data_IF_428149311808
#
_entry.id   IF_428149311808
#
_cell.length_a   1.000
_cell.length_b   1.000
_cell.length_c   1.000
_cell.angle_alpha   90.00
_cell.angle_beta   90.00
_cell.angle_gamma   90.00
#
_symmetry.space_group_name_H-M   'P 1'
#
loop_
_entity.id
_entity.type
_entity.pdbx_description
1 polymer ?
#
# COMPACT_ATOMS: atom_id res chain seq x y z
N UNK A 1 11.85 19.29 -18.36
CA UNK A 1 12.73 19.67 -19.49
C UNK A 1 13.49 18.63 -20.09
N UNK A 2 13.90 17.07 -19.77
CA UNK A 2 14.35 16.03 -20.73
C UNK A 2 13.59 16.14 -21.85
N UNK A 3 11.91 15.89 -21.93
CA UNK A 3 11.36 15.27 -22.68
C UNK A 3 11.23 16.51 -23.53
N UNK A 4 11.37 17.95 -23.16
CA UNK A 4 11.42 19.33 -24.15
C UNK A 4 12.79 19.30 -24.94
N UNK A 5 13.86 18.79 -24.63
CA UNK A 5 15.46 18.53 -25.13
C UNK A 5 15.03 17.37 -26.05
N UNK A 6 14.35 15.87 -25.78
CA UNK A 6 14.37 15.20 -26.78
C UNK A 6 13.46 15.70 -28.07
N UNK A 7 12.22 16.52 -27.58
CA UNK A 7 11.27 16.90 -28.77
C UNK A 7 12.37 18.27 -29.78
N UNK A 8 12.86 18.84 -29.37
CA UNK A 8 13.45 19.71 -30.11
C UNK A 8 14.42 19.29 -30.75
N UNK A 9 15.25 18.16 -30.30
CA UNK A 9 16.05 17.30 -31.20
C UNK A 9 15.46 16.89 -32.13
N UNK A 10 14.41 16.37 -31.77
CA UNK A 10 13.60 15.11 -33.17
C UNK A 10 13.08 16.59 -34.03
N UNK A 11 12.83 17.70 -33.38
CA UNK A 11 12.30 18.90 -34.43
C UNK A 11 13.69 19.09 -35.22
N UNK A 12 14.61 19.24 -34.88
CA UNK A 12 15.78 19.55 -35.99
C UNK A 12 16.55 18.79 -36.85
N UNK A 13 16.41 17.27 -36.15
CA UNK A 13 16.19 16.28 -37.25
C UNK A 13 15.67 16.15 -38.36
N UNK A 14 13.83 16.81 -38.14
CA UNK A 14 13.23 16.58 -39.03
C UNK A 14 13.57 18.27 -39.65
N UNK A 15 13.66 18.89 -39.35
CA UNK A 15 14.29 20.34 -40.27
C UNK A 15 15.47 20.03 -41.31
N UNK A 16 16.73 18.97 -40.64
CA UNK A 16 17.54 18.80 -41.48
C UNK A 16 17.56 17.41 -42.77
N UNK A 17 16.44 16.88 -42.00
CA UNK A 17 16.08 16.15 -43.26
C UNK A 17 15.03 16.32 -44.52
N UNK A 18 14.11 17.49 -44.31
CA UNK A 18 13.37 18.58 -45.03
C UNK A 18 14.40 19.46 -46.06
N UNK A 19 15.67 19.76 -45.08
CA UNK A 19 16.55 20.77 -46.11
C UNK A 19 17.35 20.01 -47.36
N UNK A 20 17.73 18.82 -46.88
CA UNK A 20 18.18 18.05 -47.55
C UNK A 20 17.37 16.81 -48.78
N UNK A 21 16.52 16.76 -48.26
CA UNK A 21 15.43 16.04 -49.22
C UNK A 21 14.84 16.60 -50.34
N UNK A 22 15.14 17.88 -50.30
CA UNK A 22 14.54 19.03 -51.82
C UNK A 22 15.07 18.43 -52.86
N UNK A 23 14.58 18.68 -53.83
CA UNK A 23 15.10 18.26 -55.34
C UNK A 23 15.66 19.85 -55.77
N UNK A 24 17.34 19.93 -55.59
CA UNK A 24 17.86 21.24 -56.23
C UNK A 24 18.55 22.20 -54.68
N UNK A 25 18.41 21.16 -53.76
CA UNK A 25 19.47 21.57 -52.45
C UNK A 25 20.07 22.77 -52.54
N UNK A 26 19.80 23.82 -51.52
CA UNK A 26 20.97 25.00 -50.93
C UNK A 26 22.61 24.66 -51.21
N UNK A 27 22.45 23.33 -51.11
CA UNK A 27 24.06 23.03 -50.95
C UNK A 27 24.38 21.52 -51.70
N UNK A 28 24.60 22.50 -52.98
CA UNK A 28 25.46 21.61 -54.08
C UNK A 28 25.73 20.07 -54.28
N UNK A 29 25.12 19.58 -55.08
CA UNK A 29 25.67 18.46 -56.24
C UNK A 29 26.13 16.98 -55.59
N UNK A 30 26.29 17.08 -54.47
CA UNK A 30 26.69 15.42 -53.68
C UNK A 30 25.22 14.68 -53.35
N UNK A 31 24.57 14.05 -54.48
CA UNK A 31 23.21 14.05 -54.15
C UNK A 31 23.47 12.57 -53.25
N UNK A 32 24.15 11.69 -53.33
CA UNK A 32 24.65 10.64 -52.30
C UNK A 32 24.87 10.88 -51.05
N UNK A 33 25.25 11.65 -50.72
CA UNK A 33 25.57 12.32 -49.18
C UNK A 33 24.51 13.04 -48.99
N UNK A 34 23.91 13.65 -49.60
CA UNK A 34 22.49 14.54 -48.77
C UNK A 34 21.36 13.29 -48.45
N UNK A 35 21.45 11.98 -49.46
CA UNK A 35 21.10 10.73 -49.20
C UNK A 35 21.29 10.18 -47.81
N UNK A 36 22.49 9.91 -47.62
CA UNK A 36 22.94 9.10 -46.73
C UNK A 36 23.00 10.10 -45.13
N UNK A 37 22.55 11.80 -45.61
CA UNK A 37 22.70 12.48 -44.33
C UNK A 37 21.13 11.74 -43.80
N UNK A 38 19.86 12.44 -44.91
CA UNK A 38 18.69 11.70 -44.85
C UNK A 38 18.29 10.21 -43.88
N UNK A 39 18.67 9.17 -44.31
CA UNK A 39 18.85 7.91 -43.94
C UNK A 39 19.64 7.62 -42.70
N UNK A 40 20.38 8.78 -42.49
CA UNK A 40 21.37 8.66 -40.95
C UNK A 40 20.15 9.33 -40.03
N UNK A 41 19.45 10.56 -40.27
CA UNK A 41 18.73 11.24 -39.24
C UNK A 41 17.75 10.11 -38.89
N UNK A 42 16.48 9.49 -40.53
CA UNK A 42 15.58 9.04 -40.04
C UNK A 42 15.97 7.84 -39.20
N UNK A 43 16.69 6.91 -39.50
CA UNK A 43 17.49 5.53 -39.03
C UNK A 43 17.75 5.89 -37.51
N UNK A 44 17.91 7.12 -37.15
CA UNK A 44 18.63 7.25 -35.70
C UNK A 44 17.42 7.76 -34.89
N UNK A 45 16.72 8.25 -35.80
CA UNK A 45 15.17 8.88 -34.42
C UNK A 45 14.37 7.29 -34.20
N UNK A 46 14.14 6.81 -35.50
CA UNK A 46 13.20 5.43 -35.78
C UNK A 46 14.24 3.99 -34.30
N UNK A 47 15.27 4.01 -34.45
CA UNK A 47 15.79 3.07 -34.10
C UNK A 47 15.66 3.67 -32.18
N UNK A 48 15.95 5.27 -31.90
CA UNK A 48 16.03 5.27 -30.77
C UNK A 48 14.36 5.43 -30.31
N UNK A 49 13.75 5.46 -30.84
CA UNK A 49 12.19 5.72 -30.57
C UNK A 49 11.62 4.74 -30.69
N UNK A 50 11.95 3.06 -31.03
CA UNK A 50 11.96 1.64 -30.96
C UNK A 50 12.36 1.14 -29.52
N UNK A 51 13.93 1.65 -29.74
CA UNK A 51 14.46 0.94 -28.47
C UNK A 51 13.99 1.94 -27.02
N UNK A 52 13.98 3.22 -27.03
CA UNK A 52 13.22 4.19 -25.88
C UNK A 52 12.16 3.46 -25.37
N UNK A 53 11.05 3.51 -26.54
CA UNK A 53 9.59 2.76 -26.08
C UNK A 53 9.50 1.22 -25.45
N UNK A 54 10.57 0.32 -26.39
CA UNK A 54 10.36 -0.85 -25.42
C UNK A 54 11.22 -0.86 -24.02
N UNK A 55 12.16 0.14 -23.80
CA UNK A 55 12.60 -0.09 -22.16
C UNK A 55 11.50 0.33 -21.96
N UNK A 56 11.02 1.36 -22.01
CA UNK A 56 9.87 2.37 -21.22
C UNK A 56 8.52 1.39 -21.14
N UNK A 57 8.47 0.63 -22.31
CA UNK A 57 7.06 0.00 -21.99
C UNK A 57 7.42 -1.57 -20.94
N UNK A 58 8.70 -2.10 -21.18
CA UNK A 58 8.93 -3.21 -20.35
C UNK A 58 9.61 -2.69 -18.79
N UNK A 59 10.18 -1.46 -18.49
CA UNK A 59 10.32 -1.01 -17.31
C UNK A 59 8.85 -0.18 -16.69
N UNK A 60 7.70 -0.16 -17.51
CA UNK A 60 6.90 0.02 -17.09
C UNK A 60 5.86 -0.84 -16.71
N UNK A 61 5.59 -2.06 -17.53
CA UNK A 61 5.24 -3.51 -17.14
C UNK A 61 5.66 -4.01 -15.77
N UNK A 62 7.23 -3.73 -16.11
CA UNK A 62 8.14 -4.35 -14.57
C UNK A 62 7.30 -3.33 -13.42
N UNK A 63 7.41 -2.30 -13.07
CA UNK A 63 6.98 -1.40 -12.34
C UNK A 63 5.68 -1.55 -11.79
N UNK A 64 4.91 -1.39 -12.68
CA UNK A 64 3.22 -1.34 -12.93
C UNK A 64 2.98 -3.54 -12.16
N UNK A 65 3.58 -4.57 -13.04
CA UNK A 65 3.05 -5.64 -12.94
C UNK A 65 3.70 -6.11 -11.31
N UNK A 66 5.18 -5.47 -11.50
CA UNK A 66 6.05 -6.46 -10.18
C UNK A 66 5.41 -5.50 -8.75
N UNK A 67 4.90 -6.38 -7.92
CA UNK A 67 4.23 -5.85 -6.51
C UNK A 67 5.13 -4.33 -6.23
N UNK A 68 3.89 -3.21 -6.73
CA UNK A 68 4.22 -1.85 -6.28
C UNK A 68 5.67 -1.32 -6.63
N UNK A 69 6.20 -1.72 -6.95
CA UNK A 69 7.48 -1.30 -7.76
C UNK A 69 7.66 0.28 -7.97
N UNK A 70 6.70 1.06 -8.02
CA UNK A 70 6.66 2.13 -8.34
C UNK A 70 6.83 3.46 -7.34
N UNK A 71 6.70 2.61 -5.99
CA UNK A 71 6.41 3.48 -4.71
C UNK A 71 8.15 3.14 -4.17
N UNK A 72 8.68 2.29 -4.56
CA UNK A 72 10.41 1.75 -4.13
C UNK A 72 11.37 2.44 -4.94
N UNK A 73 10.77 2.59 -6.43
CA UNK A 73 11.68 2.88 -7.47
C UNK A 73 11.73 3.97 -8.36
N UNK A 74 12.32 4.92 -8.14
CA UNK A 74 12.09 6.45 -8.45
C UNK A 74 13.21 6.96 -10.07
N UNK A 75 12.76 6.56 -10.82
CA UNK A 75 14.03 6.48 -11.96
C UNK A 75 14.82 7.93 -11.83
N UNK A 76 14.08 8.82 -12.12
CA UNK A 76 14.39 10.36 -12.26
C UNK A 76 15.53 10.85 -10.96
N UNK A 77 14.87 10.91 -10.14
CA UNK A 77 16.11 11.20 -8.76
C UNK A 77 17.51 10.57 -8.45
N UNK A 78 17.10 9.10 -8.84
CA UNK A 78 18.47 8.20 -8.66
C UNK A 78 19.28 7.88 -9.73
N UNK A 79 18.61 8.57 -11.29
CA UNK A 79 19.39 7.90 -12.42
C UNK A 79 19.49 9.70 -13.25
N UNK A 80 19.52 10.39 -13.09
CA UNK A 80 19.08 11.84 -13.28
C UNK A 80 20.52 12.41 -14.53
N UNK A 81 22.04 11.88 -14.24
CA UNK A 81 22.67 12.01 -15.08
C UNK A 81 22.62 10.88 -16.63
N UNK A 82 21.90 10.07 -16.18
CA UNK A 82 21.21 8.98 -17.40
C UNK A 82 20.48 9.94 -18.47
N UNK A 83 19.50 10.70 -18.02
CA UNK A 83 18.83 11.60 -18.36
C UNK A 83 19.47 12.56 -19.50
N UNK A 84 20.63 12.88 -18.79
CA UNK A 84 21.33 14.11 -19.51
C UNK A 84 22.41 13.33 -20.45
N UNK A 85 22.93 12.26 -19.88
CA UNK A 85 23.71 11.37 -21.13
C UNK A 85 22.80 10.56 -21.88
N UNK A 86 21.63 10.22 -22.19
CA UNK A 86 20.88 10.59 -23.78
C UNK A 86 20.86 11.56 -24.35
N UNK A 87 20.38 12.76 -23.78
CA UNK A 87 20.04 14.09 -24.71
C UNK A 87 21.54 14.66 -25.54
N UNK A 88 22.49 14.15 -24.06
CA UNK A 88 24.13 14.48 -25.28
C UNK A 88 24.69 13.87 -26.52
N UNK A 89 24.21 12.04 -26.14
CA UNK A 89 24.65 11.18 -26.94
C UNK A 89 23.82 11.24 -28.12
N UNK A 90 22.40 11.83 -28.16
CA UNK A 90 21.49 11.81 -29.07
C UNK A 90 21.89 13.38 -29.88
N UNK A 91 21.82 14.23 -29.25
CA UNK A 91 22.69 15.79 -29.77
C UNK A 91 23.87 15.49 -30.73
N UNK A 92 24.91 14.93 -29.86
CA UNK A 92 26.28 14.29 -30.58
C UNK A 92 26.03 13.58 -31.96
N UNK A 93 25.33 12.42 -31.43
CA UNK A 93 24.94 11.46 -32.82
C UNK A 93 24.25 12.30 -33.93
N UNK A 94 23.58 13.08 -33.97
CA UNK A 94 22.98 13.91 -34.88
C UNK A 94 24.10 14.65 -35.48
N UNK A 95 24.95 14.92 -35.03
CA UNK A 95 26.39 15.86 -35.40
C UNK A 95 27.51 14.98 -35.99
N UNK A 96 27.46 13.70 -35.76
CA UNK A 96 28.48 12.79 -36.29
C UNK A 96 28.48 12.68 -37.77
N UNK A 97 27.15 12.81 -38.59
CA UNK A 97 27.19 13.07 -40.04
C UNK A 97 27.35 14.15 -40.34
N UNK A 98 26.63 15.23 -40.03
CA UNK A 98 26.74 16.67 -40.76
C UNK A 98 28.09 17.34 -40.38
N UNK A 99 29.08 16.64 -39.46
CA UNK A 99 30.24 17.09 -39.14
C UNK A 99 30.90 16.53 -40.57
N UNK A 100 31.14 15.58 -40.92
CA UNK A 100 31.44 15.17 -42.44
C UNK A 100 31.12 16.15 -43.94
N UNK A 101 29.99 16.96 -43.64
CA UNK A 101 29.61 18.16 -45.02
C UNK A 101 30.28 19.37 -43.88
N UNK A 102 30.25 20.02 -42.82
CA UNK A 102 31.29 21.24 -42.36
C UNK A 102 32.09 21.52 -42.53
N UNK A 103 32.94 19.88 -42.21
CA UNK A 103 34.45 20.28 -42.10
C UNK A 103 34.70 20.96 -41.07
N UNK A 104 36.01 22.09 -41.58
CA UNK A 104 36.85 22.61 -40.60
C UNK A 104 36.01 23.45 -39.82
N UNK A 105 34.45 24.07 -39.96
CA UNK A 105 34.05 25.08 -39.04
C UNK A 105 32.50 24.16 -38.62
N UNK A 106 33.00 22.90 -38.43
CA UNK A 106 31.97 22.38 -38.05
C UNK A 106 31.32 22.29 -36.26
N UNK A 107 32.88 22.64 -35.62
CA UNK A 107 32.81 22.42 -34.21
C UNK A 107 31.58 24.07 -33.95
N UNK A 108 32.09 25.38 -34.66
CA UNK A 108 31.37 26.56 -34.22
C UNK A 108 29.97 26.42 -34.71
N UNK A 109 29.44 25.36 -35.85
CA UNK A 109 28.15 25.38 -36.14
C UNK A 109 27.24 24.71 -35.26
N UNK A 110 28.13 23.45 -34.59
CA UNK A 110 27.32 22.27 -33.75
C UNK A 110 27.65 22.81 -32.45
N UNK A 111 27.97 23.82 -31.67
CA UNK A 111 28.09 24.62 -30.21
C UNK A 111 26.90 25.83 -30.67
N UNK A 112 26.73 25.93 -31.58
CA UNK A 112 25.51 27.49 -32.06
C UNK A 112 24.00 26.83 -32.44
N UNK A 113 24.05 25.47 -32.80
CA UNK A 113 23.03 24.63 -32.86
C UNK A 113 22.73 24.19 -31.07
N UNK A 114 23.56 23.54 -30.14
CA UNK A 114 23.10 23.44 -28.73
C UNK A 114 22.80 24.34 -28.44
N UNK A 115 23.46 25.59 -28.53
CA UNK A 115 23.04 26.80 -27.81
C UNK A 115 21.25 26.98 -28.18
N UNK A 116 20.82 27.51 -29.40
CA UNK A 116 19.85 27.64 -30.21
C UNK A 116 18.46 26.64 -29.45
N UNK A 117 18.98 25.12 -29.68
CA UNK A 117 18.57 23.94 -29.08
C UNK A 117 18.35 24.32 -27.63
N UNK A 118 18.72 24.92 -27.05
CA UNK A 118 18.69 24.65 -25.65
C UNK A 118 17.85 26.08 -25.23
N UNK A 119 17.48 26.94 -25.53
CA UNK A 119 17.32 27.91 -25.63
C UNK A 119 15.33 27.63 -26.08
N UNK A 120 15.29 27.09 -27.09
CA UNK A 120 14.11 26.37 -27.38
C UNK A 120 13.71 25.78 -26.50
N UNK A 121 14.35 25.04 -26.19
CA UNK A 121 14.15 23.53 -25.38
C UNK A 121 13.98 23.96 -23.79
N UNK A 122 14.16 24.97 -23.20
CA UNK A 122 14.05 26.03 -21.96
C UNK A 122 12.41 26.40 -22.41
N UNK A 123 12.31 27.08 -23.15
CA UNK A 123 11.19 28.39 -23.76
C UNK A 123 9.93 26.96 -23.77
N UNK A 124 9.96 25.65 -24.58
CA UNK A 124 9.27 24.96 -24.20
C UNK A 124 9.09 24.66 -23.00
N UNK A 125 9.69 24.11 -22.08
CA UNK A 125 9.57 24.36 -20.78
C UNK A 125 8.71 24.46 -20.19
N UNK A 126 8.85 25.86 -19.92
CA UNK A 126 8.10 27.05 -19.45
C UNK A 126 6.30 26.63 -20.12
N UNK A 127 6.39 26.62 -21.02
CA UNK A 127 4.90 26.20 -21.21
C UNK A 127 3.83 24.87 -20.89
N UNK A 128 3.37 24.95 -19.85
CA UNK A 128 2.28 24.51 -18.99
C UNK A 128 1.46 24.12 -20.42
N UNK A 129 1.48 22.70 -20.84
CA UNK A 129 0.40 22.30 -21.92
C UNK A 129 -0.34 21.45 -21.25
N UNK A 130 -0.38 21.01 -20.09
CA UNK A 130 -1.22 20.29 -19.42
C UNK A 130 -1.33 20.84 -18.04
N UNK A 131 -2.59 21.22 -17.73
CA UNK A 131 -2.55 21.83 -16.18
C UNK A 131 -2.45 20.48 -15.27
N UNK A 132 -1.45 20.08 -14.90
CA UNK A 132 -1.33 19.33 -14.03
C UNK A 132 -1.74 19.17 -12.72
N UNK A 133 -1.57 20.79 -12.08
CA UNK A 133 -2.52 20.68 -10.72
C UNK A 133 -3.82 20.21 -10.53
N UNK A 134 -4.83 20.69 -11.85
CA UNK A 134 -5.93 20.59 -11.44
C UNK A 134 -6.23 19.01 -11.58
N UNK A 135 -5.33 18.47 -12.53
CA UNK A 135 -5.52 16.98 -12.70
C UNK A 135 -5.29 16.05 -11.56
N UNK A 136 -3.72 16.81 -10.81
CA UNK A 136 -3.51 16.08 -9.67
C UNK A 136 -4.68 16.08 -8.29
N UNK A 137 -4.99 17.63 -8.14
CA UNK A 137 -5.99 17.95 -7.37
C UNK A 137 -7.28 17.18 -7.30
N UNK A 138 -7.83 16.54 -8.98
CA UNK A 138 -9.13 15.51 -8.76
C UNK A 138 -8.78 14.71 -8.63
N UNK A 139 -7.46 13.82 -8.53
CA UNK A 139 -6.96 12.43 -8.38
C UNK A 139 -6.79 12.43 -6.79
N UNK A 140 -5.95 13.50 -6.24
CA UNK A 140 -5.94 13.73 -4.92
C UNK A 140 -7.43 13.76 -4.22
N UNK A 141 -8.20 14.46 -4.61
CA UNK A 141 -9.88 14.36 -3.68
C UNK A 141 -10.54 13.07 -3.60
N UNK A 142 -10.14 11.95 -4.79
CA UNK A 142 -10.85 10.55 -4.79
C UNK A 142 -10.11 9.91 -3.78
N UNK A 143 -8.62 10.30 -3.37
CA UNK A 143 -8.16 9.49 -2.24
C UNK A 143 -8.12 9.85 -0.81
N UNK A 144 -8.59 8.81 0.22
CA UNK A 144 -9.61 8.96 1.11
C UNK A 144 -7.95 9.60 2.30
N UNK A 145 -7.11 8.96 1.62
CA UNK A 145 -5.84 9.17 2.78
C UNK A 145 -5.50 10.65 2.51
N UNK A 146 -6.07 11.33 1.30
CA UNK A 146 -5.58 12.90 1.24
C UNK A 146 -6.70 13.31 1.96
N UNK A 147 -7.85 13.16 1.89
CA UNK A 147 -9.15 14.01 1.61
C UNK A 147 -9.48 14.10 3.41
N UNK A 148 -9.13 12.95 4.13
CA UNK A 148 -9.42 12.96 5.32
C UNK A 148 -8.22 12.81 6.48
N UNK A 149 -8.08 12.85 7.76
CA UNK A 149 -7.11 12.69 8.56
C UNK A 149 -7.28 10.68 9.02
N UNK A 150 -6.43 10.56 8.63
CA UNK A 150 -6.09 9.01 8.38
C UNK A 150 -4.46 8.03 8.86
N UNK A 151 -4.53 8.06 9.74
CA UNK A 151 -2.96 7.81 10.55
C UNK A 151 -3.33 5.86 11.16
N UNK A 152 -2.80 5.58 10.41
CA UNK A 152 -3.34 3.85 10.73
C UNK A 152 -2.12 3.44 11.54
N UNK A 153 -2.35 2.74 13.07
CA UNK A 153 -1.37 2.37 13.77
C UNK A 153 -0.04 1.64 13.10
N UNK A 154 0.67 1.36 13.88
CA UNK A 154 2.03 0.48 13.67
C UNK A 154 1.83 -1.06 14.41
N UNK A 155 2.10 -2.07 13.84
CA UNK A 155 2.17 -3.57 14.20
C UNK A 155 3.13 -4.05 13.84
N UNK A 156 4.19 -4.41 15.06
CA UNK A 156 4.97 -5.88 14.70
C UNK A 156 4.66 -7.38 14.50
N UNK A 157 3.18 -7.38 14.45
CA UNK A 157 2.89 -8.70 13.73
C UNK A 157 1.95 -8.05 12.54
N UNK A 158 2.03 -9.15 11.24
CA UNK A 158 1.15 -8.50 9.99
C UNK A 158 0.68 -9.33 9.30
N UNK A 159 0.08 -9.91 8.40
CA UNK A 159 0.06 -10.68 7.42
C UNK A 159 -0.37 -9.81 5.19
N UNK A 160 0.02 -10.19 4.93
CA UNK A 160 -0.39 -9.57 3.50
C UNK A 160 -1.17 -10.47 2.49
N UNK A 161 -2.20 -9.79 1.92
CA UNK A 161 -2.82 -10.35 1.04
C UNK A 161 -3.20 -11.45 0.54
N UNK A 162 -3.59 -12.82 0.42
CA UNK A 162 -3.30 -13.76 -0.59
C UNK A 162 -4.06 -13.32 -2.01
N UNK A 163 -3.10 -13.69 -3.07
CA UNK A 163 -4.08 -13.29 -4.50
C UNK A 163 -5.42 -13.76 -4.77
N UNK A 164 -5.61 -14.50 -4.10
CA UNK A 164 -7.32 -15.05 -4.05
C UNK A 164 -7.92 -14.26 -3.26
N UNK A 165 -7.57 -13.88 -2.42
CA UNK A 165 -8.15 -13.06 -1.31
C UNK A 165 -9.13 -11.95 -1.17
N UNK A 166 -10.63 -11.78 -0.92
CA UNK A 166 -11.38 -10.86 -1.34
C UNK A 166 -11.35 -9.77 -0.08
N UNK A 167 -10.53 -8.40 -0.25
CA UNK A 167 -10.94 -7.88 0.36
C UNK A 167 -11.93 -6.34 0.39
N UNK A 168 -12.94 -6.83 1.44
CA UNK A 168 -13.93 -4.49 1.00
C UNK A 168 -12.95 -4.06 2.39
N UNK A 169 -12.61 -2.43 1.85
CA UNK A 169 -12.07 -1.80 2.74
C UNK A 169 -13.04 -0.90 3.49
N UNK A 170 -12.74 -1.00 4.51
CA UNK A 170 -13.77 0.52 5.89
C UNK A 170 -13.06 1.50 6.00
N UNK A 171 -13.43 2.33 5.95
CA UNK A 171 -12.30 3.67 6.75
C UNK A 171 -12.95 4.28 7.86
N UNK A 172 -12.15 4.44 9.14
CA UNK A 172 -12.83 4.95 10.17
C UNK A 172 -11.85 6.46 10.24
N UNK A 173 -12.40 7.51 10.24
CA UNK A 173 -11.18 8.71 10.24
C UNK A 173 -11.72 9.56 10.60
N UNK A 174 -10.85 10.87 10.56
CA UNK A 174 -10.96 12.75 11.24
C UNK A 174 -11.12 13.36 9.92
N UNK A 175 -12.16 14.05 10.39
CA UNK A 175 -12.28 15.06 9.18
C UNK A 175 -11.27 16.09 9.27
N UNK A 176 -10.35 16.56 8.15
CA UNK A 176 -9.61 17.83 8.41
C UNK A 176 -10.03 19.12 8.88
N UNK A 177 -11.17 19.18 8.20
CA UNK A 177 -12.09 20.66 8.33
C UNK A 177 -12.25 21.48 9.30
N UNK A 178 -12.29 20.62 10.44
CA UNK A 178 -13.09 21.29 11.70
C UNK A 178 -11.34 21.04 12.75
N UNK A 179 -11.08 21.85 12.38
CA UNK A 179 -9.68 22.21 13.33
C UNK A 179 -10.07 22.69 14.90
N UNK A 180 -10.62 21.68 15.61
CA UNK A 180 -11.11 21.39 16.89
C UNK A 180 -12.13 20.72 17.57
N UNK A 181 -12.73 20.14 16.56
CA UNK A 181 -14.09 19.03 16.71
C UNK A 181 -13.60 17.95 15.30
N UNK A 182 -12.99 17.06 15.77
CA UNK A 182 -12.68 15.96 14.75
C UNK A 182 -13.54 15.67 15.13
N UNK A 183 -14.81 15.33 14.11
CA UNK A 183 -15.69 14.60 13.99
C UNK A 183 -15.30 13.00 13.15
N UNK A 184 -15.57 12.02 14.18
CA UNK A 184 -14.82 10.52 13.52
C UNK A 184 -15.98 10.32 12.48
N UNK A 185 -15.53 9.23 11.33
CA UNK A 185 -16.53 9.41 10.74
C UNK A 185 -16.28 7.84 9.89
N UNK A 186 -17.27 7.47 9.41
CA UNK A 186 -16.99 5.94 8.50
C UNK A 186 -17.05 6.16 7.26
N UNK A 187 -15.99 5.86 6.08
CA UNK A 187 -16.02 5.97 4.78
C UNK A 187 -16.33 4.90 3.99
N UNK A 188 -16.86 4.53 2.69
CA UNK A 188 -16.89 3.29 2.46
C UNK A 188 -17.35 3.63 1.35
N UNK A 189 -16.63 3.19 -0.22
CA UNK A 189 -16.25 3.52 -1.69
C UNK A 189 -16.37 5.27 -1.50
N UNK A 190 -15.56 6.18 -1.43
CA UNK A 190 -15.38 7.23 -1.01
C UNK A 190 -16.92 7.84 -0.36
N UNK A 191 -17.37 7.56 -0.21
CA UNK A 191 -18.66 8.10 0.49
C UNK A 191 -19.01 8.08 1.91
N UNK A 192 -19.21 9.10 2.93
CA UNK A 192 -19.28 9.43 3.78
C UNK A 192 -20.53 8.28 4.67
N UNK A 193 -20.85 7.39 5.66
CA UNK A 193 -21.74 6.55 5.74
C UNK A 193 -21.89 6.83 7.12
N UNK A 194 -23.03 7.13 7.56
CA UNK A 194 -23.88 7.06 9.18
C UNK A 194 -23.62 5.36 9.26
N UNK A 195 -23.05 5.01 10.87
CA UNK A 195 -23.06 3.76 11.42
C UNK A 195 -24.27 2.97 11.53
N UNK A 196 -25.58 3.52 11.14
CA UNK A 196 -26.57 3.05 11.24
C UNK A 196 -27.22 2.81 10.17
N UNK A 197 -26.48 3.10 8.88
CA UNK A 197 -26.95 2.71 7.54
C UNK A 197 -25.61 1.93 6.84
N UNK A 198 -24.70 1.18 7.73
CA UNK A 198 -23.72 0.60 7.47
C UNK A 198 -24.15 -0.76 7.13
N UNK A 199 -24.94 -1.60 7.56
CA UNK A 199 -26.27 -2.63 6.60
C UNK A 199 -26.61 -2.64 5.46
N UNK A 200 -27.19 -1.61 5.46
CA UNK A 200 -27.53 -1.29 3.54
C UNK A 200 -26.21 -1.25 2.28
N UNK A 201 -25.21 -0.55 3.24
CA UNK A 201 -24.48 -0.11 1.96
C UNK A 201 -23.15 -1.59 2.02
N UNK A 202 -23.37 -2.16 3.21
CA UNK A 202 -22.72 -3.68 3.04
C UNK A 202 -23.60 -4.85 1.95
N UNK A 203 -24.78 -4.91 2.15
CA UNK A 203 -25.35 -5.43 1.25
C UNK A 203 -25.67 -5.40 0.06
N UNK A 204 -24.59 -4.47 -0.70
CA UNK A 204 -24.24 -3.96 -2.46
C UNK A 204 -24.99 -5.38 -3.11
N UNK A 205 -26.08 -4.92 -3.75
CA UNK A 205 -26.69 -6.10 -4.78
C UNK A 205 -25.30 -7.04 -5.81
N UNK A 206 -24.50 -5.97 -5.63
CA UNK A 206 -23.36 -6.03 -7.02
C UNK A 206 -22.44 -7.48 -6.22
N UNK A 207 -22.54 -7.85 -4.94
CA UNK A 207 -22.00 -8.19 -4.24
C UNK A 207 -22.53 -9.77 -4.79
N UNK A 208 -23.79 -9.99 -4.78
CA UNK A 208 -24.67 -11.45 -5.43
C UNK A 208 -23.83 -12.28 -6.23
N UNK A 209 -22.77 -12.27 -5.99
CA UNK A 209 -21.87 -13.40 -6.89
C UNK A 209 -22.18 -14.56 -6.54
N UNK A 210 -22.63 -15.62 -7.30
CA UNK A 210 -23.55 -16.71 -7.01
C UNK A 210 -22.97 -17.32 -5.68
N UNK A 211 -23.48 -18.40 -5.13
CA UNK A 211 -23.38 -18.84 -3.87
C UNK A 211 -22.57 -19.21 -3.86
N UNK A 212 -21.83 -20.38 -4.84
CA UNK A 212 -20.47 -20.93 -5.20
C UNK A 212 -19.34 -20.13 -5.01
N UNK A 213 -19.33 -19.10 -5.01
CA UNK A 213 -17.89 -18.31 -5.09
C UNK A 213 -18.10 -17.27 -3.98
N UNK A 214 -18.72 -17.10 -2.87
CA UNK A 214 -18.60 -17.03 -1.67
C UNK A 214 -17.15 -17.47 -0.93
N UNK A 215 -15.87 -17.21 -1.67
CA UNK A 215 -14.63 -17.08 -0.38
C UNK A 215 -14.75 -16.22 0.35
N UNK A 216 -14.84 -16.52 1.72
CA UNK A 216 -15.55 -15.14 2.79
C UNK A 216 -14.37 -14.11 2.88
N UNK A 217 -15.37 -12.97 2.54
CA UNK A 217 -14.91 -11.55 2.08
C UNK A 217 -14.21 -11.21 3.55
N UNK A 218 -13.10 -10.55 3.49
CA UNK A 218 -12.55 -10.28 4.72
C UNK A 218 -12.65 -8.45 4.51
N UNK A 219 -13.07 -8.03 5.82
CA UNK A 219 -13.50 -6.54 6.25
C UNK A 219 -12.39 -6.02 6.28
N UNK A 220 -11.22 -5.22 6.07
CA UNK A 220 -10.58 -4.41 6.18
C UNK A 220 -10.49 -3.03 7.03
N UNK A 221 -10.70 -2.73 8.14
CA UNK A 221 -10.49 -1.65 8.83
C UNK A 221 -9.57 -0.70 8.57
N UNK A 222 -9.72 0.42 8.48
CA UNK A 222 -8.72 1.39 8.21
C UNK A 222 -9.11 2.53 9.00
N UNK A 223 -8.66 2.39 10.39
CA UNK A 223 -8.61 3.17 11.69
C UNK A 223 -7.57 4.37 11.67
N UNK A 224 -7.80 5.10 12.41
CA UNK A 224 -7.17 6.10 12.28
C UNK A 224 -6.74 5.86 14.25
N UNK A 225 -5.38 6.34 14.05
CA UNK A 225 -4.83 5.62 15.61
C UNK A 225 -5.39 6.48 17.26
N UNK A 226 -6.07 7.57 16.75
CA UNK A 226 -6.65 8.25 18.10
C UNK A 226 -8.32 7.91 18.17
N UNK A 227 -8.57 7.20 17.27
CA UNK A 227 -10.04 7.06 17.65
C UNK A 227 -10.30 6.25 18.76
N UNK A 228 -11.03 6.61 19.31
CA UNK A 228 -11.44 5.80 20.96
C UNK A 228 -12.13 4.26 20.50
N UNK A 229 -11.92 3.56 21.44
CA UNK A 229 -12.06 1.91 21.35
C UNK A 229 -13.86 1.74 21.50
N UNK A 230 -14.81 2.65 22.10
CA UNK A 230 -16.14 2.98 22.05
C UNK A 230 -16.26 2.92 20.54
N UNK A 231 -16.18 4.11 19.76
CA UNK A 231 -16.47 4.05 18.29
C UNK A 231 -16.31 2.70 17.70
N UNK A 232 -15.21 2.14 18.05
CA UNK A 232 -14.92 0.83 16.83
C UNK A 232 -15.66 -0.40 17.35
N UNK A 233 -15.59 -0.34 18.93
CA UNK A 233 -16.72 -1.35 18.91
C UNK A 233 -18.16 -1.59 18.97
N UNK A 234 -18.50 -0.17 18.37
CA UNK A 234 -19.70 0.10 17.84
C UNK A 234 -20.12 -0.42 16.62
N UNK A 235 -18.67 -0.12 15.83
CA UNK A 235 -18.99 -0.87 14.27
C UNK A 235 -18.54 -2.20 14.24
N UNK A 236 -17.75 -2.59 15.12
CA UNK A 236 -17.45 -4.22 15.07
C UNK A 236 -19.29 -4.72 15.86
N UNK A 237 -19.35 -4.66 16.34
CA UNK A 237 -21.27 -4.80 17.17
C UNK A 237 -22.07 -4.94 15.94
N UNK A 238 -22.25 -4.04 15.19
CA UNK A 238 -23.14 -3.57 13.91
C UNK A 238 -22.37 -4.24 12.86
N UNK A 239 -21.17 -4.56 12.00
CA UNK A 239 -20.82 -5.60 11.79
C UNK A 239 -20.93 -7.23 11.41
N UNK A 240 -20.65 -7.45 13.15
CA UNK A 240 -21.28 -8.77 13.39
C UNK A 240 -22.92 -9.28 13.44
N UNK A 241 -23.47 -8.00 14.09
CA UNK A 241 -25.09 -8.14 13.82
C UNK A 241 -25.83 -8.40 12.24
N UNK A 242 -24.69 -7.87 11.27
CA UNK A 242 -24.70 -7.69 9.67
C UNK A 242 -24.45 -9.41 9.31
N UNK A 243 -23.74 -10.57 9.94
CA UNK A 243 -23.20 -11.66 9.97
C UNK A 243 -21.94 -11.42 9.01
N UNK A 244 -21.44 -9.96 9.58
CA UNK A 244 -19.41 -10.17 9.14
C UNK A 244 -18.67 -10.68 10.17
N UNK A 245 -18.32 -11.66 9.82
CA UNK A 245 -17.29 -12.42 11.30
C UNK A 245 -15.79 -12.45 10.72
N UNK A 246 -15.47 -12.00 9.68
CA UNK A 246 -14.09 -12.10 9.46
C UNK A 246 -13.70 -10.46 8.92
N UNK A 247 -13.43 -9.54 10.14
CA UNK A 247 -12.42 -8.77 9.85
C UNK A 247 -10.63 -8.50 10.13
N UNK A 248 -10.49 -7.50 9.63
CA UNK A 248 -9.44 -7.29 9.68
C UNK A 248 -8.49 -5.56 10.08
N UNK A 249 -7.67 -5.07 10.77
CA UNK A 249 -7.12 -3.93 10.79
C UNK A 249 -6.09 -3.68 9.98
N UNK A 250 -6.22 -2.49 9.41
CA UNK A 250 -5.12 -2.20 8.50
C UNK A 250 -4.09 -1.58 9.34
N UNK A 251 -2.20 -2.21 9.43
CA UNK A 251 -1.52 -1.77 9.67
C UNK A 251 -0.29 -1.81 9.32
N UNK A 252 0.80 -0.83 9.74
CA UNK A 252 1.73 -0.35 9.19
C UNK A 252 2.86 -1.30 10.00
N UNK A 253 3.95 -1.99 9.46
CA UNK A 253 4.81 -2.51 10.08
C UNK A 253 6.17 -1.23 10.60
N UNK A 254 6.27 -1.83 12.35
CA UNK A 254 7.14 -1.02 12.99
C UNK A 254 8.51 -0.73 12.26
N UNK A 255 9.09 -1.37 11.54
CA UNK A 255 10.00 -1.65 10.34
C UNK A 255 9.98 -1.01 9.14
N UNK A 256 9.23 -0.47 9.15
CA UNK A 256 8.59 0.32 7.62
C UNK A 256 9.86 1.47 6.76
N UNK A 257 10.12 0.45 5.93
CA UNK A 257 11.09 1.30 4.96
C UNK A 257 10.60 2.48 4.13
N UNK A 258 9.46 2.51 3.95
CA UNK A 258 8.49 2.95 2.44
C UNK A 258 7.77 3.96 3.00
N UNK A 259 6.71 5.30 2.11
CA UNK A 259 5.72 5.55 2.13
C UNK A 259 4.90 4.78 2.94
N UNK A 260 3.87 5.15 3.94
CA UNK A 260 2.44 4.31 4.38
C UNK A 260 1.50 3.82 3.42
N UNK A 261 1.25 4.25 2.11
CA UNK A 261 0.73 4.09 0.72
C UNK A 261 1.20 2.47 0.38
N UNK A 262 2.34 2.43 0.31
CA UNK A 262 3.01 1.02 0.05
C UNK A 262 2.80 -0.27 0.79
N UNK A 263 2.04 0.20 2.09
CA UNK A 263 1.69 -0.32 3.25
C UNK A 263 0.33 -0.77 3.26
N UNK A 264 -0.49 0.19 3.04
CA UNK A 264 -2.13 0.20 2.67
C UNK A 264 -2.56 -1.31 2.31
N UNK A 265 -1.88 -2.21 2.35
CA UNK A 265 -2.50 -3.54 1.87
C UNK A 265 -2.22 -4.39 3.21
N UNK A 266 -1.42 -4.26 4.42
CA UNK A 266 -0.58 -5.49 5.26
C UNK A 266 -1.99 -4.63 6.12
N UNK A 267 -2.44 -5.85 7.03
CA UNK A 267 -3.52 -6.58 8.22
C UNK A 267 -2.98 -7.12 9.05
N UNK A 268 -3.49 -6.64 10.47
CA UNK A 268 -3.63 -7.71 11.71
C UNK A 268 -4.67 -8.70 11.30
N UNK A 269 -5.11 -9.67 11.05
CA UNK A 269 -6.12 -10.20 11.09
C UNK A 269 -6.87 -10.81 12.89
N UNK A 270 -7.72 -10.34 12.42
CA UNK A 270 -8.71 -10.47 14.50
C UNK A 270 -9.48 -11.26 13.57
N UNK A 271 -9.70 -12.39 14.63
CA UNK A 271 -10.51 -13.73 14.72
C UNK A 271 -11.95 -13.18 15.03
N UNK A 272 -12.89 -12.61 14.90
CA UNK A 272 -14.35 -12.31 15.49
C UNK A 272 -15.11 -13.32 16.24
N UNK A 273 -14.26 -13.44 17.75
CA UNK A 273 -15.31 -14.40 18.49
C UNK A 273 -16.07 -14.34 19.54
N UNK A 274 -17.27 -14.32 19.14
CA UNK A 274 -18.65 -13.69 19.44
C UNK A 274 -19.17 -14.54 19.93
N UNK A 275 -19.66 -14.26 21.98
CA UNK A 275 -20.68 -15.35 22.04
C UNK A 275 -21.63 -14.70 22.07
N UNK A 276 -22.46 -14.99 21.11
CA UNK A 276 -24.31 -14.16 21.00
C UNK A 276 -25.17 -15.84 20.96
N UNK A 277 -25.43 -15.89 22.12
CA UNK A 277 -26.85 -16.65 22.57
C UNK A 277 -27.93 -16.13 21.30
N UNK A 278 -28.11 -16.90 20.24
CA UNK A 278 -29.49 -16.85 19.38
C UNK A 278 -29.47 -15.32 18.27
N UNK A 279 -29.37 -15.14 17.39
CA UNK A 279 -30.46 -14.67 16.50
C UNK A 279 -29.69 -15.19 14.82
N UNK A 280 -30.76 -15.96 14.04
CA UNK A 280 -30.16 -16.01 12.61
C UNK A 280 -28.94 -16.32 11.91
N UNK A 281 -28.75 -17.36 11.69
CA UNK A 281 -27.61 -17.64 10.41
C UNK A 281 -26.33 -19.05 10.21
N UNK A 282 -25.66 -19.14 11.65
CA UNK A 282 -25.13 -20.47 11.90
C UNK A 282 -23.37 -19.70 11.39
N UNK A 283 -22.32 -20.53 12.15
CA UNK A 283 -22.49 -20.62 13.99
C UNK A 283 -21.87 -19.61 14.44
N UNK A 284 -22.42 -18.46 15.34
CA UNK A 284 -21.37 -18.51 16.30
C UNK A 284 -20.64 -19.55 16.89
N UNK A 285 -19.43 -19.38 17.15
CA UNK A 285 -18.96 -21.33 17.92
C UNK A 285 -19.02 -19.76 19.18
N UNK A 286 -20.09 -20.73 20.03
CA UNK A 286 -19.83 -20.55 21.45
C UNK A 286 -18.38 -21.00 22.16
N UNK A 287 -17.77 -20.55 21.90
CA UNK A 287 -16.52 -20.69 22.68
C UNK A 287 -16.57 -21.28 24.13
N UNK A 288 -16.87 -22.54 24.18
CA UNK A 288 -17.46 -23.11 25.81
C UNK A 288 -16.19 -22.94 26.66
N UNK A 289 -15.88 -21.56 27.11
CA UNK A 289 -14.74 -21.38 28.18
C UNK A 289 -14.65 -22.59 28.58
N UNK A 290 -14.99 -23.84 29.39
CA UNK A 290 -15.01 -24.48 29.90
C UNK A 290 -13.82 -25.97 29.39
N UNK A 291 -13.51 -25.28 27.56
CA UNK A 291 -12.43 -25.95 27.41
C UNK A 291 -11.33 -25.48 27.15
N UNK A 292 -11.35 -24.43 27.83
CA UNK A 292 -9.89 -23.91 28.35
C UNK A 292 -9.43 -24.14 29.88
N UNK A 293 -8.30 -24.76 29.75
CA UNK A 293 -7.89 -25.60 31.46
C UNK A 293 -7.34 -23.68 31.76
N UNK A 294 -6.91 -22.08 30.74
CA UNK A 294 -6.22 -21.31 31.03
C UNK A 294 -6.79 -20.29 30.31
N UNK A 295 -7.52 -19.08 31.26
CA UNK A 295 -7.39 -17.74 30.39
C UNK A 295 -6.88 -16.96 30.98
N UNK A 296 -6.36 -15.99 29.90
CA UNK A 296 -5.29 -14.89 30.51
C UNK A 296 -6.08 -13.71 29.85
N UNK A 297 -5.96 -13.27 31.10
CA UNK A 297 -6.87 -11.79 31.28
C UNK A 297 -6.11 -10.71 30.86
N UNK A 298 -6.31 -9.80 29.97
CA UNK A 298 -5.58 -8.82 29.25
C UNK A 298 -6.39 -7.73 29.37
N UNK A 299 -6.36 -6.51 30.34
CA UNK A 299 -7.08 -4.94 30.59
C UNK A 299 -6.08 -4.22 30.14
N UNK A 300 -6.67 -2.79 29.96
CA UNK A 300 -6.22 -1.45 29.93
C UNK A 300 -6.91 -0.75 30.37
N UNK A 301 -6.23 0.44 31.29
CA UNK A 301 -6.83 1.32 32.20
C UNK A 301 -7.23 2.61 31.14
N UNK A 302 -7.47 3.97 31.30
CA UNK A 302 -7.61 4.85 30.53
C UNK A 302 -6.43 5.75 30.59
N UNK A 303 -5.32 5.32 31.04
CA UNK A 303 -4.05 5.66 30.67
C UNK A 303 -3.21 4.84 29.60
N UNK A 304 -3.53 3.63 29.18
CA UNK A 304 -3.33 2.82 28.43
C UNK A 304 -2.27 1.73 29.25
N UNK A 305 -2.16 1.66 29.94
CA UNK A 305 -1.01 0.83 30.51
C UNK A 305 -2.14 -0.32 31.03
N UNK A 306 -1.29 -1.46 31.28
CA UNK A 306 -1.66 -2.73 30.32
C UNK A 306 -1.55 -3.82 31.58
N UNK A 307 -2.33 -4.57 31.92
CA UNK A 307 -2.75 -5.29 33.24
C UNK A 307 -2.02 -6.80 32.44
N UNK A 308 -1.82 -8.15 33.00
CA UNK A 308 -1.98 -9.00 32.82
C UNK A 308 -2.55 -10.18 33.95
N UNK A 309 -3.55 -10.77 34.35
CA UNK A 309 -4.35 -10.97 35.47
C UNK A 309 -4.31 -10.17 36.72
N UNK A 310 -4.35 -9.36 36.42
CA UNK A 310 -4.87 -8.16 37.32
C UNK A 310 -3.11 -7.35 37.77
N UNK A 311 -2.42 -8.08 37.06
CA UNK A 311 -1.19 -7.65 37.44
C UNK A 311 -0.80 -6.43 36.30
N UNK A 312 0.01 -5.27 36.65
CA UNK A 312 0.80 -4.25 36.05
C UNK A 312 1.73 -4.58 35.54
N UNK A 313 2.16 -4.86 34.02
CA UNK A 313 3.22 -5.00 33.18
C UNK A 313 3.96 -4.11 32.52
N UNK A 314 4.76 -3.80 32.57
CA UNK A 314 5.73 -2.85 31.25
C UNK A 314 5.43 -2.63 30.23
N UNK A 315 5.55 -1.73 29.74
CA UNK A 315 5.37 -2.71 27.86
C UNK A 315 6.22 -3.32 27.57
N UNK A 316 7.81 -3.21 27.99
CA UNK A 316 8.98 -4.12 27.24
C UNK A 316 8.82 -5.69 28.08
N UNK A 317 8.26 -5.88 28.96
CA UNK A 317 8.09 -6.67 29.69
C UNK A 317 6.94 -7.73 28.99
N UNK A 318 5.44 -7.11 28.69
CA UNK A 318 4.54 -7.58 28.14
C UNK A 318 4.60 -8.93 27.30
N UNK A 319 4.95 -8.48 26.08
CA UNK A 319 5.37 -9.70 25.28
C UNK A 319 5.95 -11.08 26.01
N UNK A 320 6.99 -10.97 27.16
CA UNK A 320 7.50 -12.43 27.41
C UNK A 320 6.78 -12.76 28.38
N UNK A 321 5.82 -11.89 29.42
CA UNK A 321 4.71 -12.09 30.47
C UNK A 321 3.93 -13.65 29.59
N UNK A 322 2.83 -12.87 28.54
CA UNK A 322 2.71 -13.72 27.76
C UNK A 322 2.85 -14.94 27.04
N UNK A 323 4.03 -14.94 27.02
CA UNK A 323 5.23 -16.02 26.42
C UNK A 323 5.14 -17.12 27.84
N UNK A 324 5.35 -16.74 28.68
CA UNK A 324 5.82 -17.51 29.96
C UNK A 324 3.85 -17.93 30.22
N UNK A 325 2.89 -17.88 30.47
CA UNK A 325 1.84 -18.29 30.86
C UNK A 325 1.67 -19.04 30.17
N UNK A 326 1.66 -18.82 28.72
CA UNK A 326 1.03 -19.34 27.48
C UNK A 326 2.17 -20.93 27.52
N UNK A 327 3.42 -20.80 27.99
CA UNK A 327 4.35 -22.07 28.52
C UNK A 327 3.90 -22.68 29.28
N UNK A 328 3.77 -22.48 30.06
CA UNK A 328 3.00 -22.94 31.40
C UNK A 328 1.31 -23.93 31.20
N UNK A 329 0.72 -23.30 30.85
CA UNK A 329 -0.08 -24.36 29.85
C UNK A 329 -0.76 -23.88 28.64
N UNK A 330 -0.72 -24.81 27.59
CA UNK A 330 -0.67 -24.79 26.38
C UNK A 330 -2.53 -24.68 26.02
N UNK A 331 -3.21 -25.39 26.83
CA UNK A 331 -4.73 -25.34 26.55
C UNK A 331 -5.01 -24.15 27.14
N UNK A 332 -4.89 -22.65 26.82
CA UNK A 332 -5.04 -21.70 26.95
C UNK A 332 -6.88 -20.75 26.11
N UNK A 333 -6.78 -19.65 26.48
CA UNK A 333 -8.03 -18.74 26.21
C UNK A 333 -7.05 -17.30 26.51
N UNK A 334 -7.11 -16.21 25.86
CA UNK A 334 -6.88 -14.40 25.51
C UNK A 334 -8.21 -13.66 25.87
N UNK A 335 -8.54 -13.51 26.79
CA UNK A 335 -9.41 -12.51 27.14
C UNK A 335 -8.93 -11.22 27.02
N UNK A 336 -9.52 -10.40 25.98
CA UNK A 336 -9.70 -8.56 26.09
C UNK A 336 -10.26 -8.04 26.75
N UNK A 337 -10.65 -7.66 28.37
CA UNK A 337 -11.21 -6.44 28.15
C UNK A 337 -10.33 -5.44 28.01
N UNK A 338 -11.88 -4.84 27.04
CA UNK A 338 -11.59 -3.73 26.11
C UNK A 338 -12.08 -2.32 27.12
N UNK A 339 -11.18 -1.45 27.30
CA UNK A 339 -11.89 -0.28 27.39
C UNK A 339 -12.07 0.99 26.79
N UNK A 340 -13.40 1.19 26.72
CA UNK A 340 -13.96 2.68 25.77
C UNK A 340 -13.06 3.47 25.35
N UNK A 341 -12.41 4.09 26.47
CA UNK A 341 -11.67 5.27 26.23
C UNK A 341 -10.33 5.28 26.28
N UNK A 342 -9.89 3.90 25.85
CA UNK A 342 -8.03 3.78 25.03
C UNK A 342 -8.65 3.86 23.71
N UNK A 343 -7.17 4.71 23.34
CA UNK A 343 -7.43 4.72 21.85
C UNK A 343 -6.94 3.49 21.40
N UNK A 344 -7.89 3.48 19.82
CA UNK A 344 -7.54 2.26 19.22
C UNK A 344 -5.76 1.95 18.50
N UNK A 345 -4.96 2.70 18.49
CA UNK A 345 -3.62 2.80 18.70
C UNK A 345 -3.12 1.64 19.48
N UNK A 346 -3.20 2.24 20.62
CA UNK A 346 -2.74 1.75 21.81
C UNK A 346 -3.50 0.30 22.22
N UNK A 347 -4.54 0.11 21.93
CA UNK A 347 -5.33 -1.40 21.81
C UNK A 347 -4.66 -2.07 21.08
N UNK A 348 -4.30 -1.86 19.61
CA UNK A 348 -3.57 -2.73 18.89
C UNK A 348 -2.37 -3.14 19.03
N UNK A 349 -1.83 -1.99 19.62
CA UNK A 349 -0.07 -2.89 20.19
C UNK A 349 -0.28 -3.54 21.14
N UNK A 350 -1.30 -3.66 22.01
CA UNK A 350 -1.26 -5.03 23.04
C UNK A 350 -1.30 -5.99 22.43
N UNK A 351 -2.51 -5.73 21.47
CA UNK A 351 -3.03 -7.15 20.04
C UNK A 351 -1.68 -7.45 19.46
N UNK A 352 -0.87 -6.54 19.23
CA UNK A 352 -0.03 -7.04 18.20
C UNK A 352 1.03 -7.83 19.06
N UNK A 353 1.30 -7.04 20.44
CA UNK A 353 2.30 -8.01 20.84
C UNK A 353 2.10 -9.27 21.27
N UNK A 354 0.85 -9.46 21.57
CA UNK A 354 0.00 -10.73 22.08
C UNK A 354 0.14 -11.65 20.75
N UNK A 355 0.38 -11.37 19.93
CA UNK A 355 0.04 -11.84 18.66
C UNK A 355 1.77 -12.76 18.14
N UNK A 356 2.39 -11.77 18.56
CA UNK A 356 3.96 -12.00 18.49
C UNK A 356 4.62 -12.95 19.24
N UNK A 357 4.20 -12.62 20.62
CA UNK A 357 4.33 -13.66 21.47
C UNK A 357 4.09 -15.19 21.19
N UNK A 358 2.76 -15.17 20.17
CA UNK A 358 2.11 -16.61 20.03
C UNK A 358 3.01 -16.89 18.48
N UNK A 359 3.43 -15.91 18.03
CA UNK A 359 4.63 -16.16 16.40
C UNK A 359 5.63 -16.92 16.74
N UNK A 360 6.53 -16.15 18.15
CA UNK A 360 7.89 -16.39 18.51
C UNK A 360 7.72 -17.80 19.34
N UNK A 361 6.45 -18.19 19.71
CA UNK A 361 6.42 -19.69 20.50
C UNK A 361 6.25 -20.63 19.34
N UNK A 362 5.52 -20.17 18.05
CA UNK A 362 5.47 -21.15 17.01
C UNK A 362 6.61 -21.14 16.17
N UNK A 363 7.22 -20.28 16.17
CA UNK A 363 8.83 -20.21 15.49
C UNK A 363 9.94 -21.17 16.55
N UNK A 364 9.78 -21.05 17.39
CA UNK A 364 10.56 -21.99 18.30
C UNK A 364 10.22 -23.52 18.53
N UNK A 365 9.07 -23.65 18.11
CA UNK A 365 8.39 -25.03 18.28
C UNK A 365 9.01 -25.56 16.53
N UNK A 366 8.24 -24.69 15.87
CA UNK A 366 8.88 -25.21 14.55
C UNK A 366 10.36 -25.18 14.03
N UNK A 367 11.58 -24.41 14.46
CA UNK A 367 13.01 -24.63 14.74
C UNK A 367 13.19 -26.08 15.33
N UNK A 368 12.54 -26.40 16.14
CA UNK A 368 12.94 -27.35 17.54
C UNK A 368 12.50 -28.47 16.64
N UNK A 369 11.02 -28.58 16.19
CA UNK A 369 10.60 -29.69 15.34
C UNK A 369 11.36 -29.95 13.69
N UNK A 370 11.28 -29.09 13.01
CA UNK A 370 11.27 -29.14 11.58
C UNK A 370 12.44 -28.08 10.94
N UNK A 371 13.56 -27.89 12.07
CA UNK A 371 14.57 -26.61 11.77
C UNK A 371 14.79 -25.64 10.61
N UNK A 372 13.31 -25.38 10.40
CA UNK A 372 12.80 -24.22 9.89
C UNK A 372 12.01 -23.17 10.63
N UNK A 373 11.40 -21.97 10.18
CA UNK A 373 10.98 -21.00 10.82
C UNK A 373 9.62 -21.21 10.08
N UNK A 374 8.72 -20.93 11.36
CA UNK A 374 7.51 -21.23 10.88
C UNK A 374 6.47 -20.73 9.52
N UNK A 375 7.36 -19.66 9.11
CA UNK A 375 6.76 -18.70 8.10
C UNK A 375 7.67 -19.91 6.85
N UNK A 376 8.26 -20.55 6.72
CA UNK A 376 8.89 -21.55 5.96
C UNK A 376 8.28 -22.87 5.85
N UNK A 377 7.56 -23.29 6.62
CA UNK A 377 7.08 -24.79 6.78
C UNK A 377 5.71 -24.67 5.68
N UNK A 378 5.87 -26.08 5.02
CA UNK A 378 4.64 -26.47 4.12
C UNK A 378 3.30 -26.36 5.02
N UNK A 379 2.00 -26.46 4.55
CA UNK A 379 0.38 -26.15 4.86
C UNK A 379 0.31 -27.34 6.00
N UNK A 380 0.70 -28.44 5.62
CA UNK A 380 0.21 -29.70 7.05
C UNK A 380 0.96 -28.99 8.01
N UNK A 381 2.74 -28.63 7.83
CA UNK A 381 3.19 -28.30 8.89
C UNK A 381 2.96 -27.44 10.00
N UNK A 382 2.69 -26.54 8.92
CA UNK A 382 2.04 -24.92 9.87
C UNK A 382 1.00 -24.78 10.51
N UNK A 383 0.19 -26.30 10.15
CA UNK A 383 -1.66 -26.56 10.97
C UNK A 383 -0.81 -27.15 12.22
N UNK A 384 -0.33 -28.12 11.87
CA UNK A 384 0.17 -28.97 13.42
C UNK A 384 0.66 -27.88 14.24
N UNK A 385 1.96 -27.02 13.32
CA UNK A 385 2.45 -25.43 14.84
C UNK A 385 0.95 -25.00 15.36
N UNK A 386 0.44 -24.58 14.11
CA UNK A 386 -0.85 -23.67 14.70
C UNK A 386 -1.50 -24.36 15.58
N UNK A 387 -1.78 -25.42 15.97
CA UNK A 387 -2.63 -26.80 16.75
C UNK A 387 -2.13 -26.89 18.11
N UNK A 388 -1.23 -26.78 17.63
CA UNK A 388 0.21 -26.63 18.85
C UNK A 388 0.47 -25.36 20.05
N UNK A 389 0.07 -24.27 19.12
CA UNK A 389 0.24 -22.96 19.96
C UNK A 389 -0.82 -22.22 19.39
N UNK A 390 -2.31 -22.10 19.85
CA UNK A 390 -3.19 -21.97 18.96
C UNK A 390 -3.10 -19.84 19.08
N UNK A 391 -4.19 -19.13 18.58
CA UNK A 391 -4.18 -17.70 18.71
C UNK A 391 -5.69 -17.68 19.02
N UNK A 392 -6.15 -17.60 20.09
CA UNK A 392 -7.69 -17.78 20.31
C UNK A 392 -8.17 -16.84 21.22
N UNK A 393 -8.01 -15.75 20.80
CA UNK A 393 -8.77 -14.43 21.37
C UNK A 393 -10.07 -14.19 21.46
N UNK A 394 -10.57 -13.50 23.10
CA UNK A 394 -11.89 -12.49 22.69
C UNK A 394 -11.70 -11.31 23.22
N UNK A 395 -12.74 -10.65 22.66
CA UNK A 395 -12.76 -9.29 23.23
C UNK A 395 -13.83 -9.22 24.14
N UNK A 396 -14.13 -9.02 25.46
CA UNK A 396 -15.07 -8.63 26.29
C UNK A 396 -15.27 -7.10 26.09
N UNK A 397 -16.63 -6.54 25.93
CA UNK A 397 -16.87 -5.08 25.87
C UNK A 397 -17.46 -5.18 26.93
N UNK A 398 -17.65 -3.45 26.95
CA UNK A 398 -18.90 -3.14 27.90
C UNK A 398 -20.67 -3.69 27.47
N UNK A 399 -20.50 -3.45 26.58
CA UNK A 399 -21.83 -3.43 25.80
C UNK A 399 -22.02 -5.15 25.54
N UNK A 400 -21.27 -6.36 25.85
CA UNK A 400 -21.52 -7.65 26.12
C UNK A 400 -21.76 -8.18 27.86
N UNK A 401 -21.23 -7.16 28.96
CA UNK A 401 -21.18 -7.20 29.91
C UNK A 401 -22.21 -6.62 30.57
N UNK A 402 -23.13 -5.35 29.68
CA UNK A 402 -24.30 -5.07 30.09
C UNK A 402 -25.79 -6.78 29.72
N UNK A 403 -25.38 -6.83 28.55
CA UNK A 403 -26.17 -8.01 28.23
C UNK A 403 -26.00 -9.30 29.12
N UNK A 404 -25.02 -9.46 29.49
CA UNK A 404 -25.00 -10.97 30.73
C UNK A 404 -25.35 -10.69 32.05
N UNK A 405 -25.50 -9.34 31.83
CA UNK A 405 -26.26 -8.63 33.77
C UNK A 405 -27.57 -8.90 34.48
N UNK A 406 -28.35 -9.28 33.21
CA UNK A 406 -29.73 -9.76 33.64
C UNK A 406 -30.08 -10.77 33.96
N UNK A 407 -29.40 -12.03 34.47
CA UNK A 407 -29.90 -13.16 34.88
C UNK A 407 -29.51 -13.12 36.49
#
# INVERSE_FOLDING_TARGET
>A
MFFAFVSVIFGQSACITFWYDRPGSLFGSKKLRNISIVNDQRVMNWYFLSWFSKLATALGAMLFLGNRGYFVFSLYPDFKYIFVLIIAVLFLQTWSTLRLVFRRNSLKWMLASFVILSILAFGLSRINLVDYKTLNNMVLQENVHYKYDLDVPESGSYEVPGRQARYKDIYIVNSKVDQGNSRTLVVINNREVEIEDLAEVLDDPRSKVGAYTLWPTTYRLHIHRYVKMAFVNRIKSKLIRNGIFKIAYAVIPTEHEFDELYYQNFFLPMPVTYLASGLYGSPAIELDMNLFKSIIEIAQNDAGDCFVDDISVRESEFKQTIKSKIQEEQNYIIQFHVNDNVDFGDYLKVLSYTKMAVEELRNAYARKKYLKEFKWLGMKDRRQVRIQYPYYIIDVTSDMVELSGDE
#
